data_IF_667353739115
#
_entry.id   IF_667353739115
#
_cell.length_a   1.000
_cell.length_b   1.000
_cell.length_c   1.000
_cell.angle_alpha   90.00
_cell.angle_beta   90.00
_cell.angle_gamma   90.00
#
_symmetry.space_group_name_H-M   'P 1'
#
loop_
_entity.id
_entity.type
_entity.pdbx_description
1 polymer ?
#
# COMPACT_ATOMS: atom_id res chain seq x y z
N UNK A 1 -17.84 -31.26 5.25
CA UNK A 1 -17.97 -30.31 5.93
C UNK A 1 -16.70 -29.75 6.33
N UNK A 2 -15.79 -28.66 5.91
CA UNK A 2 -14.40 -27.86 6.28
C UNK A 2 -14.76 -27.25 6.41
N UNK A 3 -14.81 -26.63 8.20
CA UNK A 3 -15.40 -25.50 8.74
C UNK A 3 -14.54 -24.33 8.55
N UNK A 4 -15.20 -22.99 8.21
CA UNK A 4 -13.94 -22.04 7.71
C UNK A 4 -13.96 -21.57 8.97
N UNK A 5 -12.21 -21.18 9.51
CA UNK A 5 -11.82 -21.00 10.98
C UNK A 5 -11.76 -19.21 10.20
N UNK A 6 -12.53 -18.44 11.14
CA UNK A 6 -12.39 -17.11 10.98
C UNK A 6 -11.11 -16.80 11.72
N UNK A 7 -9.91 -15.75 11.42
CA UNK A 7 -8.63 -15.70 12.16
C UNK A 7 -9.53 -13.98 12.66
N UNK A 8 -9.99 -13.42 13.91
CA UNK A 8 -10.10 -12.36 14.57
C UNK A 8 -8.80 -11.86 14.50
N UNK A 9 -8.57 -10.72 14.15
CA UNK A 9 -7.63 -9.05 14.49
C UNK A 9 -8.21 -8.92 15.98
N UNK A 10 -7.24 -9.61 16.89
CA UNK A 10 -8.06 -9.60 18.55
C UNK A 10 -7.22 -8.63 18.79
N UNK A 11 -6.03 -7.63 18.17
CA UNK A 11 -5.86 -6.82 18.54
C UNK A 11 -6.05 -5.10 18.22
N UNK A 12 -6.73 -4.42 18.73
CA UNK A 12 -7.08 -2.94 18.51
C UNK A 12 -6.10 -2.29 18.36
N UNK A 13 -5.96 -1.29 17.27
CA UNK A 13 -4.57 -0.47 17.16
C UNK A 13 -3.80 -1.17 16.43
N UNK A 14 -3.78 -1.91 15.98
CA UNK A 14 -2.91 -2.68 14.66
C UNK A 14 -3.09 -1.77 13.14
N UNK A 15 -1.75 -1.50 12.31
CA UNK A 15 -2.46 -0.45 11.17
C UNK A 15 -3.16 -0.43 10.70
N UNK A 16 -3.70 -2.50 10.14
CA UNK A 16 -4.41 -3.37 9.55
C UNK A 16 -6.20 -2.62 9.70
N UNK A 17 -6.38 -2.33 11.13
CA UNK A 17 -7.53 -2.40 11.53
C UNK A 17 -7.79 -0.57 11.43
N UNK A 18 -6.15 -0.37 11.52
CA UNK A 18 -6.45 1.58 11.43
C UNK A 18 -6.72 2.13 9.85
N UNK A 19 -6.48 1.03 9.31
CA UNK A 19 -6.59 1.26 7.71
C UNK A 19 -8.08 0.07 7.16
N UNK A 20 -8.71 -0.40 8.22
CA UNK A 20 -10.05 -0.57 7.60
C UNK A 20 -10.11 -2.14 6.98
N UNK A 21 -8.53 -2.89 6.95
CA UNK A 21 -8.55 -3.87 6.86
C UNK A 21 -9.27 -4.78 8.25
N UNK A 22 -10.20 -6.21 7.77
CA UNK A 22 -11.59 -7.28 8.23
C UNK A 22 -10.39 -8.32 8.13
N UNK A 23 -10.62 -8.93 9.52
CA UNK A 23 -10.01 -10.30 9.75
C UNK A 23 -10.13 -11.12 8.36
N UNK A 24 -8.89 -12.42 7.93
CA UNK A 24 -9.16 -12.94 7.55
C UNK A 24 -9.66 -14.12 7.60
N UNK A 25 -10.25 -15.34 6.57
CA UNK A 25 -11.04 -16.33 6.10
C UNK A 25 -10.01 -17.31 5.80
N UNK A 26 -9.29 -18.31 6.92
CA UNK A 26 -8.71 -19.41 5.99
C UNK A 26 -8.77 -20.77 5.54
N UNK A 27 -8.82 -21.04 4.11
CA UNK A 27 -9.28 -21.53 3.17
C UNK A 27 -8.67 -22.65 2.63
N UNK A 28 -8.57 -23.81 2.39
CA UNK A 28 -7.13 -25.01 2.46
C UNK A 28 -6.55 -24.24 0.99
N UNK A 29 -4.97 -23.90 1.38
CA UNK A 29 -4.45 -23.49 0.24
C UNK A 29 -4.35 -21.89 0.25
N UNK A 30 -5.20 -21.23 0.95
CA UNK A 30 -5.81 -19.92 0.56
C UNK A 30 -5.82 -18.91 1.83
N UNK A 31 -6.28 -17.58 1.37
CA UNK A 31 -6.21 -16.85 2.72
C UNK A 31 -7.30 -15.71 1.77
N UNK A 32 -8.38 -15.39 2.36
CA UNK A 32 -9.20 -14.30 2.09
C UNK A 32 -9.37 -13.37 2.76
N UNK A 33 -9.15 -12.17 2.94
CA UNK A 33 -9.28 -10.81 4.00
C UNK A 33 -10.33 -10.02 2.82
N UNK A 34 -10.70 -8.78 3.63
CA UNK A 34 -11.39 -7.75 2.87
C UNK A 34 -10.84 -6.32 3.59
N UNK A 35 -11.62 -5.10 3.12
CA UNK A 35 -10.88 -3.47 3.63
C UNK A 35 -12.17 -2.86 3.30
N UNK A 36 -12.55 -2.28 4.39
CA UNK A 36 -13.08 -1.34 3.83
C UNK A 36 -12.60 0.42 3.33
N UNK A 37 -13.15 0.47 2.29
CA UNK A 37 -12.17 1.54 1.70
C UNK A 37 -12.84 3.13 2.15
N UNK A 38 -13.50 3.08 2.68
CA UNK A 38 -14.34 4.77 2.84
C UNK A 38 -13.35 5.73 3.80
N UNK A 39 -12.29 5.18 4.87
CA UNK A 39 -11.44 5.78 5.43
C UNK A 39 -10.06 6.10 4.52
N UNK A 40 -9.91 5.73 3.01
CA UNK A 40 -8.69 6.02 2.44
C UNK A 40 -8.67 7.21 1.91
N UNK A 41 -9.76 7.93 1.64
CA UNK A 41 -9.80 9.29 1.18
C UNK A 41 -9.13 10.49 2.36
N UNK A 42 -8.46 11.41 2.06
CA UNK A 42 -7.78 12.23 2.71
C UNK A 42 -8.96 14.03 2.27
N UNK A 43 -9.01 14.67 3.32
CA UNK A 43 -9.95 15.56 3.67
C UNK A 43 -10.31 16.74 2.10
N UNK A 44 -8.96 16.24 1.53
CA UNK A 44 -9.75 17.00 -0.06
C UNK A 44 -10.08 16.05 -0.95
N UNK A 45 -10.47 14.71 -0.94
CA UNK A 45 -11.30 13.89 -1.28
C UNK A 45 -10.45 13.13 -2.62
N UNK A 46 -9.00 13.22 -1.83
CA UNK A 46 -8.15 12.02 -2.95
C UNK A 46 -8.11 11.24 -2.60
N UNK A 47 -8.18 9.66 -2.65
CA UNK A 47 -8.44 8.37 -2.14
C UNK A 47 -6.94 8.12 -2.88
N UNK A 48 -6.21 7.26 -1.69
CA UNK A 48 -4.95 6.70 -2.29
C UNK A 48 -5.27 4.98 -1.98
N UNK A 49 -3.67 4.94 -2.47
CA UNK A 49 -3.09 3.97 -2.97
C UNK A 49 -2.96 3.06 -1.72
N UNK A 50 -1.96 3.54 -1.37
CA UNK A 50 -1.07 2.97 0.11
C UNK A 50 -1.92 1.94 1.09
N UNK A 51 -3.24 2.15 0.88
CA UNK A 51 -3.34 1.05 2.16
C UNK A 51 -4.36 0.00 1.65
N UNK A 52 -4.63 0.01 -0.07
CA UNK A 52 -4.62 -1.15 -0.57
C UNK A 52 -2.95 -2.40 -0.06
N UNK A 53 -2.01 -1.42 -0.41
CA UNK A 53 -0.73 -2.30 0.07
C UNK A 53 -1.00 -2.64 1.60
N UNK A 54 -1.27 -2.29 2.22
CA UNK A 54 -1.77 -2.94 4.07
C UNK A 54 -2.69 -4.28 3.76
N UNK A 55 -3.53 -4.11 3.11
CA UNK A 55 -4.56 -5.33 3.04
C UNK A 55 -3.94 -6.09 2.33
N UNK A 56 -2.82 -5.95 0.95
CA UNK A 56 -2.18 -7.00 -0.15
C UNK A 56 -0.94 -7.48 1.45
N UNK A 57 -0.20 -6.97 1.54
CA UNK A 57 0.67 -7.26 2.72
C UNK A 57 -0.01 -8.37 4.01
N UNK A 58 -0.89 -7.99 4.32
CA UNK A 58 -1.49 -8.66 5.79
C UNK A 58 -2.04 -10.16 4.61
N UNK A 59 -2.59 -9.93 4.08
CA UNK A 59 -3.29 -11.39 3.17
C UNK A 59 -2.21 -12.28 2.53
N UNK A 60 -1.06 -11.20 2.12
CA UNK A 60 0.31 -12.21 2.09
C UNK A 60 0.34 -12.77 3.16
N UNK A 61 0.90 -12.15 4.46
CA UNK A 61 1.62 -12.82 5.52
C UNK A 61 0.70 -13.93 5.92
N UNK A 62 -0.15 -13.80 5.93
CA UNK A 62 -1.03 -15.13 6.39
C UNK A 62 -1.17 -16.21 5.50
N UNK A 63 -0.75 -16.12 4.74
CA UNK A 63 -0.46 -17.03 3.46
C UNK A 63 1.08 -17.91 3.94
N UNK A 64 1.96 -16.66 3.99
CA UNK A 64 3.17 -17.36 4.36
C UNK A 64 3.47 -17.68 5.59
N UNK A 65 2.61 -17.04 6.68
CA UNK A 65 2.70 -17.83 8.09
C UNK A 65 1.92 -19.37 7.88
N UNK A 66 3.51 -19.94 8.41
CA UNK A 66 2.83 -21.98 8.67
C UNK A 66 3.67 -22.37 9.36
N UNK A 67 3.25 -23.29 9.76
CA UNK A 67 4.41 -24.40 11.19
C UNK A 67 6.13 -23.77 10.53
N UNK A 68 6.63 -23.12 11.43
CA UNK A 68 8.26 -22.82 11.54
C UNK A 68 8.58 -23.62 11.72
N UNK A 69 10.33 -24.30 11.91
CA UNK A 69 11.21 -24.95 12.68
C UNK A 69 10.65 -24.09 13.95
N UNK A 70 10.73 -24.89 15.34
CA UNK A 70 11.09 -23.97 16.36
C UNK A 70 12.06 -22.44 16.14
N UNK A 71 11.77 -21.46 16.68
CA UNK A 71 12.37 -20.56 16.99
C UNK A 71 12.46 -19.53 15.46
N UNK A 72 11.79 -19.75 14.27
CA UNK A 72 11.81 -19.20 13.53
C UNK A 72 10.27 -19.01 13.33
N UNK A 73 10.33 -17.32 12.47
CA UNK A 73 9.09 -16.74 11.83
C UNK A 73 9.83 -16.30 10.52
N UNK A 74 8.35 -16.41 9.56
CA UNK A 74 8.49 -15.43 8.38
C UNK A 74 8.17 -13.39 8.27
N UNK A 75 9.55 -13.36 7.12
CA UNK A 75 9.42 -12.11 7.33
C UNK A 75 9.17 -11.82 5.64
N UNK A 76 8.75 -10.45 5.45
CA UNK A 76 8.45 -10.23 3.93
C UNK A 76 10.06 -9.52 3.80
N UNK A 77 10.33 -10.02 2.77
CA UNK A 77 11.60 -9.45 1.99
C UNK A 77 11.35 -8.48 0.64
N UNK A 78 10.47 -8.38 0.45
CA UNK A 78 9.92 -7.82 -0.83
C UNK A 78 8.80 -8.10 -0.93
N UNK A 79 7.70 -6.98 -1.28
CA UNK A 79 6.35 -6.82 -1.65
C UNK A 79 6.59 -6.04 -3.29
N UNK A 80 5.85 -6.78 -3.99
CA UNK A 80 4.77 -5.80 -5.31
C UNK A 80 3.63 -6.06 -5.42
N UNK A 81 3.41 -4.30 -5.66
CA UNK A 81 1.72 -4.01 -5.72
C UNK A 81 1.72 -3.82 -7.33
N UNK A 82 0.79 -4.16 -8.39
CA UNK A 82 0.13 -3.17 -9.52
C UNK A 82 -1.44 -3.19 -9.29
N UNK A 83 -1.38 -1.98 -9.77
CA UNK A 83 -2.84 -1.23 -9.44
C UNK A 83 -3.27 -1.26 -10.98
N UNK A 84 -4.01 -1.84 -11.06
CA UNK A 84 -4.62 -2.43 -12.78
C UNK A 84 -6.08 -1.38 -12.90
N UNK A 85 -6.50 -1.08 -11.55
CA UNK A 85 -7.61 0.14 -11.70
C UNK A 85 -7.32 0.91 -10.98
N UNK A 86 -7.22 2.57 -11.20
CA UNK A 86 -7.01 3.01 -10.17
C UNK A 86 -8.25 3.70 -9.23
N UNK A 87 -8.21 4.31 -7.94
CA UNK A 87 -9.26 4.63 -7.14
C UNK A 87 -10.01 6.20 -7.59
N UNK A 88 -10.95 6.18 -7.44
CA UNK A 88 -11.84 5.55 -6.22
C UNK A 88 -12.49 4.55 -7.12
N UNK A 89 -12.55 3.51 -6.18
CA UNK A 89 -13.14 1.78 -6.25
C UNK A 89 -14.71 1.98 -6.37
N UNK A 90 -15.36 0.81 -6.92
CA UNK A 90 -16.77 1.34 -6.79
C UNK A 90 -17.13 0.42 -5.20
N UNK A 91 -17.94 0.97 -4.60
CA UNK A 91 -18.61 0.26 -3.22
C UNK A 91 -18.01 0.36 -2.41
N UNK A 92 -17.61 0.10 -0.96
CA UNK A 92 -16.84 0.72 0.09
C UNK A 92 -16.34 -0.35 0.71
N UNK A 93 -15.82 -1.38 -0.18
CA UNK A 93 -15.53 -2.54 -0.32
C UNK A 93 -14.33 -2.69 -1.14
N UNK A 94 -13.36 -3.86 -0.64
CA UNK A 94 -12.18 -4.84 -1.65
C UNK A 94 -12.08 -5.92 -0.75
N UNK A 95 -11.60 -7.08 -1.87
CA UNK A 95 -11.74 -8.48 -1.53
C UNK A 95 -10.24 -8.83 -1.82
N UNK A 96 -9.40 -9.01 -0.90
CA UNK A 96 -8.20 -10.02 -1.30
C UNK A 96 -8.50 -11.28 -1.18
N UNK A 97 -7.72 -12.02 -2.12
CA UNK A 97 -7.25 -13.47 -1.89
C UNK A 97 -5.86 -13.80 -2.37
N UNK A 98 -5.37 -14.61 -1.32
CA UNK A 98 -4.07 -15.00 -1.94
C UNK A 98 -3.61 -16.21 -1.21
N UNK A 99 -2.62 -17.01 -2.60
CA UNK A 99 -2.32 -18.43 -2.11
C UNK A 99 -0.95 -18.56 -2.36
N UNK A 100 -0.09 -19.69 -2.26
CA UNK A 100 1.44 -19.94 -2.68
C UNK A 100 1.22 -20.01 -4.11
N UNK A 101 2.34 -20.04 -4.69
CA UNK A 101 2.92 -19.81 -5.55
C UNK A 101 2.66 -21.35 -5.97
N UNK A 102 2.73 -22.04 -6.81
CA UNK A 102 2.78 -23.18 -7.48
C UNK A 102 4.48 -24.03 -7.05
N UNK A 103 5.03 -24.85 -6.67
CA UNK A 103 6.14 -25.61 -6.82
C UNK A 103 6.63 -25.36 -5.40
N UNK A 104 7.62 -26.40 -5.73
CA UNK A 104 8.74 -26.71 -3.89
C UNK A 104 9.52 -25.97 -4.03
N UNK A 105 10.46 -25.25 -4.98
CA UNK A 105 10.94 -24.35 -5.36
C UNK A 105 10.77 -22.81 -4.88
N UNK A 106 9.10 -22.37 -5.11
CA UNK A 106 9.23 -21.40 -5.28
C UNK A 106 7.87 -21.17 -3.77
N UNK A 107 8.17 -22.16 -2.90
CA UNK A 107 8.07 -22.27 -1.61
C UNK A 107 7.75 -20.90 -0.80
N UNK A 108 8.70 -19.98 -1.02
CA UNK A 108 9.12 -18.71 -0.17
C UNK A 108 8.40 -17.22 -1.22
N UNK A 109 7.53 -17.67 -2.28
CA UNK A 109 6.68 -16.39 -3.00
C UNK A 109 4.91 -16.97 -3.16
N UNK A 110 4.18 -15.72 -2.64
CA UNK A 110 3.34 -15.72 -2.77
C UNK A 110 2.22 -15.02 -3.10
N UNK A 111 1.25 -14.85 -4.07
CA UNK A 111 0.66 -14.07 -4.89
C UNK A 111 -0.82 -13.88 -4.23
N UNK A 112 -1.53 -12.57 -4.65
CA UNK A 112 -2.37 -11.96 -4.31
C UNK A 112 -3.24 -11.30 -4.92
N UNK A 113 -4.81 -11.31 -5.39
CA UNK A 113 -5.36 -10.91 -6.24
C UNK A 113 -6.31 -9.92 -5.60
N UNK A 114 -6.61 -8.87 -5.70
CA UNK A 114 -8.00 -7.71 -4.98
C UNK A 114 -8.81 -7.50 -6.05
N UNK A 115 -10.16 -7.21 -5.79
CA UNK A 115 -11.09 -7.36 -6.51
C UNK A 115 -11.97 -6.69 -5.82
N UNK A 116 -12.71 -5.37 -6.28
CA UNK A 116 -13.95 -5.19 -6.02
C UNK A 116 -15.23 -5.61 -5.70
N UNK A 117 -16.60 -5.07 -5.26
CA UNK A 117 -17.56 -5.85 -5.30
C UNK A 117 -18.73 -6.52 -6.13
N UNK A 118 -18.36 -6.19 -7.15
CA UNK A 118 -18.57 -6.41 -8.38
C UNK A 118 -17.87 -7.68 -8.96
N UNK A 119 -16.92 -7.96 -8.44
CA UNK A 119 -15.92 -8.91 -8.81
C UNK A 119 -14.42 -8.67 -9.61
N UNK A 120 -14.74 -7.19 -10.77
CA UNK A 120 -13.78 -6.94 -11.28
C UNK A 120 -12.35 -6.71 -10.49
N UNK A 121 -11.54 -7.13 -10.95
CA UNK A 121 -10.18 -7.36 -10.80
C UNK A 121 -9.15 -5.93 -10.63
N UNK A 122 -8.89 -5.35 -9.63
CA UNK A 122 -8.49 -3.77 -9.53
C UNK A 122 -6.86 -3.70 -8.79
N UNK A 123 -6.32 -5.22 -8.25
CA UNK A 123 -5.01 -4.96 -8.29
C UNK A 123 -4.80 -6.59 -8.17
N UNK A 124 -3.35 -6.86 -8.22
CA UNK A 124 -1.96 -8.12 -8.23
C UNK A 124 -0.95 -7.92 -7.22
N UNK A 125 -0.57 -8.41 -6.53
CA UNK A 125 0.31 -8.11 -5.76
C UNK A 125 1.23 -9.87 -5.41
N UNK A 126 2.13 -9.12 -5.08
CA UNK A 126 3.01 -11.09 -4.30
C UNK A 126 4.05 -10.30 -3.92
N UNK A 127 5.13 -11.09 -3.07
CA UNK A 127 5.67 -11.05 -1.88
C UNK A 127 6.95 -12.29 -2.05
N UNK A 128 8.01 -12.04 -2.04
CA UNK A 128 9.05 -12.94 -1.36
C UNK A 128 9.04 -12.48 0.28
N UNK A 129 9.10 -14.05 0.87
CA UNK A 129 9.47 -14.24 2.23
C UNK A 129 10.43 -14.95 2.92
N UNK A 130 11.22 -14.55 4.01
CA UNK A 130 12.22 -15.47 4.50
C UNK A 130 11.62 -16.01 5.93
N UNK A 131 12.61 -16.91 6.60
CA UNK A 131 12.42 -17.04 7.68
C UNK A 131 14.04 -16.89 8.83
N UNK A 132 13.13 -16.34 9.63
CA UNK A 132 14.68 -15.32 10.20
C UNK A 132 13.81 -15.67 11.61
N UNK A 133 15.09 -16.11 12.73
CA UNK A 133 14.88 -16.15 14.00
C UNK A 133 13.80 -15.37 14.69
N UNK A 134 13.50 -15.87 15.07
CA UNK A 134 12.03 -15.22 16.14
C UNK A 134 12.62 -14.53 17.07
N UNK A 135 12.54 -13.07 17.08
CA UNK A 135 12.86 -12.44 18.63
C UNK A 135 12.54 -13.31 20.29
N UNK A 136 13.55 -13.55 20.73
CA UNK A 136 13.20 -14.82 22.04
C UNK A 136 11.93 -13.66 22.74
N UNK A 137 11.04 -14.71 22.95
CA UNK A 137 9.47 -14.41 23.84
C UNK A 137 9.32 -13.34 24.49
N UNK A 138 9.88 -12.23 24.77
CA UNK A 138 9.42 -10.70 25.48
C UNK A 138 7.88 -10.43 24.51
N UNK A 139 6.94 -10.53 25.37
CA UNK A 139 6.00 -10.18 24.40
C UNK A 139 6.23 -8.39 24.51
N UNK A 140 6.06 -7.95 23.56
CA UNK A 140 6.17 -6.61 23.48
C UNK A 140 4.83 -5.95 23.98
N UNK A 141 5.04 -5.32 25.35
CA UNK A 141 3.58 -4.34 25.96
C UNK A 141 2.78 -3.67 24.41
N UNK A 142 1.77 -4.74 24.14
CA UNK A 142 0.62 -3.74 23.11
C UNK A 142 1.22 -2.09 24.07
N UNK A 143 1.56 -1.30 23.46
CA UNK A 143 1.69 0.03 23.23
C UNK A 143 -0.14 0.31 23.64
N UNK A 144 -0.40 1.35 23.96
CA UNK A 144 -1.64 1.61 24.82
C UNK A 144 -2.66 1.39 23.75
N UNK A 145 -3.85 0.98 23.51
CA UNK A 145 -4.63 0.81 22.89
C UNK A 145 -5.34 2.09 22.28
N UNK A 146 -4.67 3.09 21.49
CA UNK A 146 -5.57 4.02 20.73
C UNK A 146 -6.82 3.66 20.39
N UNK A 147 -8.03 4.38 21.14
CA UNK A 147 -8.98 3.69 20.68
C UNK A 147 -9.64 3.66 19.52
N UNK A 148 -9.16 3.54 18.59
CA UNK A 148 -9.68 3.26 17.08
C UNK A 148 -11.00 2.64 17.15
N UNK A 149 -12.28 2.96 17.02
CA UNK A 149 -13.60 2.49 16.61
C UNK A 149 -13.35 1.70 15.70
N UNK A 150 -13.95 0.17 15.78
CA UNK A 150 -13.87 -0.98 14.32
C UNK A 150 -14.64 0.04 13.08
N UNK A 151 -13.70 0.28 11.95
CA UNK A 151 -14.40 0.42 10.99
C UNK A 151 -14.78 1.66 10.08
N UNK A 152 -13.68 2.28 10.71
CA UNK A 152 -13.02 3.52 10.17
C UNK A 152 -12.07 3.85 10.36
N UNK A 153 -10.90 2.93 9.65
CA UNK A 153 -9.76 3.07 9.15
C UNK A 153 -9.17 4.56 8.50
N UNK A 154 -8.82 5.46 8.42
CA UNK A 154 -8.59 6.79 8.39
C UNK A 154 -7.17 6.82 8.00
N UNK A 155 -6.77 6.82 6.27
CA UNK A 155 -5.55 7.65 6.10
C UNK A 155 -5.22 8.79 6.72
N UNK A 156 -6.23 9.49 7.19
CA UNK A 156 -5.56 10.78 7.86
C UNK A 156 -5.08 10.55 9.14
N UNK A 157 -5.15 9.76 10.01
CA UNK A 157 -4.14 9.56 10.82
C UNK A 157 -3.08 9.39 10.80
N UNK A 158 -3.09 8.31 9.71
CA UNK A 158 -1.45 7.95 9.21
C UNK A 158 -0.89 9.86 8.56
N UNK A 159 -1.70 10.28 7.89
CA UNK A 159 -1.13 12.01 7.95
C UNK A 159 -1.07 12.63 8.39
N UNK A 160 -1.43 12.28 9.82
CA UNK A 160 -1.41 13.39 10.90
C UNK A 160 -0.01 13.13 11.80
N UNK A 161 0.49 12.01 11.72
CA UNK A 161 1.74 11.13 12.90
C UNK A 161 2.79 11.04 11.59
N UNK A 162 2.88 12.11 10.27
CA UNK A 162 3.97 12.08 8.88
C UNK A 162 3.84 13.46 8.76
N UNK A 163 5.43 13.92 8.74
CA UNK A 163 5.80 15.60 9.20
C UNK A 163 6.50 15.72 7.73
N UNK A 164 6.34 16.64 6.87
CA UNK A 164 7.35 17.28 5.81
C UNK A 164 8.44 17.93 6.43
N UNK A 165 9.38 17.36 6.57
CA UNK A 165 11.04 18.01 6.91
C UNK A 165 11.74 18.73 6.00
N UNK A 166 11.33 18.59 4.59
CA UNK A 166 12.32 19.49 3.41
C UNK A 166 11.84 18.93 1.98
N UNK A 167 11.43 19.71 1.35
CA UNK A 167 11.19 19.71 -0.22
C UNK A 167 11.94 20.41 -1.50
N UNK A 168 12.26 19.94 -2.52
CA UNK A 168 13.08 20.42 -3.35
C UNK A 168 12.18 20.47 -4.76
N UNK A 169 12.39 20.64 -5.77
CA UNK A 169 11.95 20.49 -7.07
C UNK A 169 11.89 18.56 -7.36
N UNK A 170 13.71 18.51 -7.32
CA UNK A 170 13.35 16.69 -7.30
C UNK A 170 13.93 15.63 -6.46
N UNK A 171 13.55 16.48 -5.19
CA UNK A 171 13.83 15.68 -3.54
C UNK A 171 12.10 16.26 -2.07
N UNK A 172 11.77 14.59 -2.05
CA UNK A 172 11.19 15.25 -0.38
C UNK A 172 11.46 14.74 0.54
N UNK A 173 11.77 14.67 1.74
CA UNK A 173 11.62 14.28 2.83
C UNK A 173 10.95 14.57 3.74
N UNK A 174 10.05 13.24 4.39
CA UNK A 174 9.17 13.19 5.14
C UNK A 174 9.75 12.43 6.11
N UNK A 175 9.26 12.46 7.70
CA UNK A 175 9.04 11.68 8.77
C UNK A 175 7.89 11.13 9.31
N UNK A 176 8.12 9.87 9.56
CA UNK A 176 6.57 9.04 10.16
C UNK A 176 7.12 8.83 12.05
N UNK A 177 6.34 8.98 12.80
CA UNK A 177 6.16 8.74 14.05
C UNK A 177 5.93 7.34 13.51
N UNK A 178 6.64 6.59 13.95
CA UNK A 178 5.56 5.00 13.44
C UNK A 178 5.19 3.74 14.99
N UNK A 179 5.27 4.57 15.98
CA UNK A 179 4.86 4.39 17.33
C UNK A 179 3.29 3.28 17.06
N UNK A 180 2.26 3.99 16.19
CA UNK A 180 1.12 3.45 15.82
C UNK A 180 1.07 2.52 14.47
N UNK A 181 2.35 2.01 13.92
CA UNK A 181 2.17 1.62 13.03
C UNK A 181 3.08 0.74 12.34
N UNK A 182 2.96 -0.38 13.48
CA UNK A 182 4.27 -1.59 13.99
C UNK A 182 3.66 -2.69 13.49
N UNK A 183 3.95 -3.44 13.07
CA UNK A 183 3.37 -5.25 13.12
C UNK A 183 3.65 -5.69 14.66
N UNK A 184 3.36 -6.68 14.80
CA UNK A 184 3.49 -7.23 15.92
C UNK A 184 4.90 -7.39 16.86
N UNK A 185 5.69 -7.48 15.81
CA UNK A 185 7.11 -7.59 15.65
C UNK A 185 7.42 -6.05 16.69
N UNK A 186 6.77 -5.26 16.77
CA UNK A 186 7.04 -3.75 17.01
C UNK A 186 8.18 -2.90 15.88
N UNK A 187 8.36 -3.53 14.66
CA UNK A 187 8.61 -2.92 13.45
C UNK A 187 7.19 -2.30 12.51
N UNK A 188 7.67 -1.26 11.50
CA UNK A 188 7.09 -0.62 10.58
C UNK A 188 6.07 -1.52 9.97
N UNK A 189 5.25 -2.36 9.85
CA UNK A 189 4.34 -3.10 9.08
C UNK A 189 4.48 -2.35 7.71
N UNK A 190 4.53 -3.68 6.59
CA UNK A 190 5.86 -3.86 5.33
C UNK A 190 4.39 -3.00 4.36
N UNK A 191 3.27 -2.91 4.65
CA UNK A 191 1.82 -1.74 3.94
C UNK A 191 1.68 -0.74 4.19
N UNK A 192 2.53 0.04 5.51
CA UNK A 192 2.48 1.03 5.90
C UNK A 192 4.02 1.68 5.05
N UNK A 193 5.05 1.01 5.06
CA UNK A 193 5.75 2.02 4.09
C UNK A 193 5.50 1.90 3.03
N UNK A 194 4.79 1.12 2.27
CA UNK A 194 4.36 0.99 0.89
C UNK A 194 3.40 2.59 0.84
N UNK A 195 2.12 2.89 2.26
CA UNK A 195 1.68 4.04 2.52
C UNK A 195 2.38 5.08 2.07
N UNK A 196 3.60 5.16 3.17
CA UNK A 196 4.46 6.11 3.47
C UNK A 196 5.58 6.80 2.03
N UNK A 197 5.55 5.53 0.92
CA UNK A 197 6.21 5.95 0.04
C UNK A 197 5.59 6.33 -0.95
N UNK A 198 4.18 6.31 -1.45
CA UNK A 198 3.39 6.68 -1.90
C UNK A 198 2.97 8.08 -1.67
N UNK A 199 2.92 8.58 -0.08
CA UNK A 199 3.31 9.97 0.47
C UNK A 199 4.38 10.42 0.07
N UNK A 200 5.12 10.25 0.04
CA UNK A 200 6.42 10.95 -0.15
C UNK A 200 6.65 11.32 -1.74
N UNK A 201 6.11 9.82 -2.44
CA UNK A 201 6.04 10.21 -3.89
C UNK A 201 5.52 11.37 -4.77
N UNK A 202 4.30 11.60 -4.09
CA UNK A 202 3.41 12.27 -4.33
C UNK A 202 3.78 13.52 -4.23
N UNK A 203 4.13 13.88 -3.58
CA UNK A 203 5.14 15.07 -3.01
C UNK A 203 6.14 15.54 -3.82
N UNK A 204 6.55 14.84 -4.56
CA UNK A 204 7.19 15.35 -6.36
C UNK A 204 6.63 14.90 -7.33
N UNK A 205 5.32 14.78 -7.68
CA UNK A 205 4.48 14.48 -8.78
C UNK A 205 3.48 15.16 -8.64
N UNK A 206 3.17 16.05 -7.69
CA UNK A 206 2.32 17.16 -7.57
C UNK A 206 0.73 16.31 -7.51
N UNK A 207 -0.02 17.34 -8.00
CA UNK A 207 -1.38 17.00 -7.98
C UNK A 207 -1.86 17.02 -9.23
N UNK A 208 -0.79 16.20 -9.94
CA UNK A 208 -1.48 16.09 -11.91
C UNK A 208 -2.02 15.33 -11.91
N UNK A 209 -2.93 14.49 -12.82
CA UNK A 209 -3.09 13.75 -12.96
C UNK A 209 -2.89 12.16 -13.29
N UNK A 210 -2.04 12.07 -12.50
CA UNK A 210 -0.92 10.73 -12.31
C UNK A 210 -1.55 9.92 -10.73
N UNK A 211 -1.92 8.80 -11.48
CA UNK A 211 -2.48 7.85 -10.18
C UNK A 211 -1.05 7.08 -10.10
N UNK A 212 -1.01 6.61 -8.72
CA UNK A 212 0.23 5.77 -8.31
C UNK A 212 -0.17 4.06 -9.19
N UNK A 213 0.40 3.45 -9.83
CA UNK A 213 -0.06 1.99 -10.62
C UNK A 213 0.91 0.98 -10.08
N UNK A 214 1.95 1.26 -9.16
CA UNK A 214 2.92 0.12 -8.98
C UNK A 214 3.45 0.35 -7.81
N UNK A 215 3.98 -0.14 -6.62
CA UNK A 215 4.28 0.01 -5.58
C UNK A 215 5.62 -1.11 -5.54
N UNK A 216 6.65 -1.05 -5.59
CA UNK A 216 7.91 -2.04 -5.41
C UNK A 216 8.61 -1.96 -4.22
N UNK A 217 8.85 -2.45 -3.26
CA UNK A 217 9.51 -2.36 -2.27
C UNK A 217 10.58 -3.61 -1.58
N UNK A 218 11.78 -3.08 -1.52
CA UNK A 218 12.47 -4.22 -0.50
C UNK A 218 12.88 -3.92 0.83
N UNK A 219 12.29 -5.15 1.54
CA UNK A 219 12.64 -5.14 3.28
C UNK A 219 14.09 -4.95 3.41
N UNK A 220 14.61 -4.20 3.94
CA UNK A 220 16.46 -4.88 4.11
C UNK A 220 16.53 -4.61 5.43
N UNK A 221 15.88 -4.19 6.12
CA UNK A 221 15.99 -4.39 7.79
C UNK A 221 14.99 -3.65 8.76
N UNK A 222 14.95 -3.71 9.54
CA UNK A 222 13.64 -3.68 10.76
C UNK A 222 13.92 -2.37 10.89
N UNK A 223 12.70 -1.38 10.36
CA UNK A 223 12.26 -0.10 10.84
C UNK A 223 11.49 0.47 12.14
N UNK A 224 12.61 0.71 13.00
CA UNK A 224 11.08 1.25 14.35
C UNK A 224 11.32 2.49 14.97
N UNK A 225 10.86 2.97 15.41
CA UNK A 225 10.22 4.46 16.47
C UNK A 225 10.18 5.79 15.36
N UNK A 226 11.15 6.92 15.23
CA UNK A 226 11.17 7.88 13.96
C UNK A 226 11.60 7.01 12.93
N UNK A 227 11.04 7.47 11.68
CA UNK A 227 11.81 7.05 10.43
C UNK A 227 11.83 7.82 9.48
N UNK A 228 12.97 8.27 8.66
CA UNK A 228 13.02 8.91 7.77
C UNK A 228 12.85 8.96 6.23
N UNK A 229 11.81 8.91 5.44
CA UNK A 229 11.35 8.88 4.13
C UNK A 229 12.64 9.98 3.45
N UNK A 230 13.12 9.31 2.27
CA UNK A 230 13.80 10.53 1.10
C UNK A 230 13.40 9.83 -0.53
N UNK A 231 11.98 10.60 -1.00
CA UNK A 231 12.03 10.61 -2.07
C UNK A 231 12.76 11.44 -3.36
N UNK A 232 13.26 10.68 -3.90
CA UNK A 232 13.98 10.80 -5.23
C UNK A 232 13.12 10.95 -6.67
N UNK A 233 12.63 11.69 -7.26
CA UNK A 233 12.27 11.94 -8.60
C UNK A 233 12.95 11.20 -9.31
N UNK A 234 13.17 9.90 -10.49
CA UNK A 234 14.36 9.77 -11.23
C UNK A 234 13.39 9.57 -12.87
N UNK A 235 12.23 9.83 -12.77
CA UNK A 235 11.48 10.58 -14.05
C UNK A 235 9.83 10.80 -13.98
N UNK A 236 9.72 12.21 -14.65
CA UNK A 236 9.00 12.87 -14.86
C UNK A 236 8.18 13.55 -16.16
N UNK A 237 7.69 12.33 -16.34
CA UNK A 237 7.10 11.90 -17.76
C UNK A 237 5.43 13.10 -17.82
N UNK A 238 5.51 13.13 -19.01
CA UNK A 238 3.50 13.41 -19.23
C UNK A 238 2.71 12.62 -19.24
N UNK A 239 2.72 10.83 -19.56
CA UNK A 239 1.96 10.14 -19.56
C UNK A 239 2.43 9.23 -18.11
N UNK A 240 3.79 9.01 -17.28
CA UNK A 240 4.21 8.25 -16.51
C UNK A 240 5.45 9.24 -15.48
N UNK A 241 5.38 8.83 -14.76
CA UNK A 241 6.27 9.33 -13.23
C UNK A 241 7.09 7.89 -12.77
N UNK A 242 8.39 7.68 -12.01
CA UNK A 242 9.06 7.22 -11.68
C UNK A 242 10.13 8.06 -10.34
N UNK A 243 9.12 7.29 -9.28
CA UNK A 243 9.95 7.98 -7.82
C UNK A 243 10.51 6.98 -6.91
N UNK A 244 12.17 7.44 -6.45
CA UNK A 244 12.47 6.46 -5.86
C UNK A 244 12.62 6.49 -3.91
N UNK A 245 11.80 5.89 -3.27
CA UNK A 245 11.97 6.17 -1.71
C UNK A 245 12.46 5.72 -1.24
N UNK A 246 13.32 6.02 -0.23
CA UNK A 246 14.89 5.37 0.91
C UNK A 246 13.96 6.03 2.04
N UNK A 247 13.91 4.85 2.71
CA UNK A 247 13.13 4.48 4.13
C UNK A 247 14.34 4.25 5.05
N UNK A 248 14.97 4.98 6.33
CA UNK A 248 15.76 4.82 7.38
C UNK A 248 15.57 5.26 8.46
N UNK A 249 15.92 4.37 9.38
CA UNK A 249 15.95 4.44 11.18
C UNK A 249 16.63 5.71 11.43
N UNK A 250 16.69 5.74 12.43
CA UNK A 250 16.76 6.88 13.70
C UNK A 250 18.45 6.97 13.81
N UNK A 251 19.13 5.56 13.08
CA UNK A 251 20.41 5.63 13.21
C UNK A 251 21.27 5.78 11.88
N UNK A 252 19.81 5.97 10.94
CA UNK A 252 20.39 6.20 9.67
C UNK A 252 20.36 5.21 8.29
N UNK A 253 20.21 4.06 8.79
CA UNK A 253 20.84 2.99 8.29
C UNK A 253 19.14 2.63 7.16
N UNK A 254 19.03 2.46 6.11
CA UNK A 254 18.21 1.91 4.89
C UNK A 254 17.55 0.73 5.66
N UNK A 255 15.71 0.82 5.99
CA UNK A 255 15.24 -0.30 6.17
C UNK A 255 14.66 -0.72 4.98
N UNK A 256 13.96 0.46 4.43
CA UNK A 256 13.54 0.04 3.23
C UNK A 256 13.99 0.86 1.63
N UNK A 257 13.43 0.37 0.84
CA UNK A 257 14.07 0.96 -0.81
C UNK A 257 12.91 0.38 -1.38
N UNK A 258 12.36 1.85 -1.87
CA UNK A 258 10.70 1.50 -2.71
C UNK A 258 10.81 1.98 -4.49
N UNK A 259 10.25 1.68 -4.98
CA UNK A 259 10.14 1.81 -6.17
C UNK A 259 8.55 2.56 -6.37
N UNK A 260 8.17 4.10 -6.73
CA UNK A 260 6.96 3.94 -6.56
C UNK A 260 6.36 4.49 -8.03
N UNK A 261 5.76 3.55 -9.30
CA UNK A 261 5.70 3.92 -10.33
C UNK A 261 4.78 4.91 -10.42
N UNK A 262 3.73 6.01 -11.29
CA UNK A 262 2.31 6.83 -11.63
C UNK A 262 2.26 6.62 -13.01
N UNK A 263 1.44 6.58 -13.29
CA UNK A 263 0.82 6.86 -14.86
C UNK A 263 -0.45 7.73 -15.01
N UNK A 264 -0.66 8.51 -16.22
CA UNK A 264 -1.70 9.91 -16.64
C UNK A 264 -2.78 8.73 -16.80
N UNK A 265 -3.99 9.67 -15.55
CA UNK A 265 -4.96 8.82 -15.85
C UNK A 265 -5.57 9.12 -16.97
N UNK A 266 -5.41 7.92 -18.01
CA UNK A 266 -6.47 8.51 -19.28
C UNK A 266 -7.88 8.32 -19.14
N UNK A 267 -8.85 9.45 -18.82
CA UNK A 267 -9.93 9.49 -18.93
C UNK A 267 -10.80 7.81 -19.39
N UNK A 268 -11.71 8.05 -18.75
CA UNK A 268 -11.94 6.70 -19.91
C UNK A 268 -12.33 7.04 -21.20
N UNK A 269 -11.83 6.19 -22.63
CA UNK A 269 -12.13 6.69 -24.14
C UNK A 269 -13.94 6.73 -23.65
N UNK A 270 -14.41 8.49 -23.50
CA UNK A 270 -15.67 8.73 -23.58
C UNK A 270 -15.73 10.66 -23.60
N UNK A 271 -15.04 10.80 -23.43
CA UNK A 271 -14.71 12.12 -23.31
C UNK A 271 -14.05 12.21 -24.46
N UNK A 272 -14.48 12.18 -25.63
CA UNK A 272 -14.24 12.70 -27.06
C UNK A 272 -14.70 14.59 -26.84
N UNK A 273 -13.65 15.54 -26.45
CA UNK A 273 -13.83 16.88 -26.87
C UNK A 273 -14.67 17.12 -27.36
N UNK A 274 -16.05 17.56 -28.42
CA UNK A 274 -16.27 17.62 -29.59
C UNK A 274 -15.59 19.09 -29.93
N UNK A 275 -14.83 18.83 -30.55
CA UNK A 275 -14.15 19.53 -31.52
C UNK A 275 -15.43 19.93 -31.97
N UNK A 276 -16.01 21.77 -31.65
CA UNK A 276 -16.50 22.72 -32.07
C UNK A 276 -16.34 22.76 -33.62
N UNK A 277 -17.01 22.87 -34.88
CA UNK A 277 -16.26 22.91 -36.03
C UNK A 277 -15.98 24.25 -35.82
N UNK A 278 -14.78 24.64 -35.57
CA UNK A 278 -14.26 26.25 -35.64
C UNK A 278 -14.54 26.60 -37.59
N UNK A 279 -15.32 27.90 -37.04
CA UNK A 279 -16.19 28.60 -38.73
C UNK A 279 -15.59 28.38 -39.83
N UNK A 280 -16.30 28.45 -40.66
CA UNK A 280 -16.10 28.62 -42.10
C UNK A 280 -15.79 29.74 -42.06
N UNK A 281 -14.17 30.25 -42.63
CA UNK A 281 -13.77 31.23 -43.30
C UNK A 281 -15.01 31.82 -44.33
N UNK A 282 -15.48 33.19 -43.92
CA UNK A 282 -16.01 34.02 -45.03
C UNK A 282 -15.22 34.15 -46.15
N UNK A 283 -15.74 34.57 -47.72
CA UNK A 283 -14.88 34.89 -48.67
C UNK A 283 -14.91 36.54 -48.04
N UNK A 284 -13.27 36.65 -49.08
CA UNK A 284 -12.91 38.08 -48.99
C UNK A 284 -14.13 39.11 -49.85
N UNK A 285 -14.63 40.40 -49.45
CA UNK A 285 -15.24 41.26 -50.96
C UNK A 285 -14.67 41.37 -51.43
N UNK A 286 -15.42 41.20 -52.83
CA UNK A 286 -15.55 41.61 -54.54
C UNK A 286 -14.97 43.18 -54.35
N UNK A 287 -13.84 43.51 -55.26
CA UNK A 287 -13.51 44.95 -55.43
C UNK A 287 -13.77 45.31 -56.78
#
# INVERSE_FOLDING_TARGET
MTGEQSCSLDTAGTPEQRLGVLGCTVVPGERRCSALTGGWSDGAGRTWTGPLAVLADHVLGEVANRPQAAGFQPVTTALSLDVLVPPPWPGDRLHARAARTAGEVLRDHVTASVRDPDGRLVAVASAWTADVPAPGTTPLAAGPAVGARPGQGEIGELLTDLTEVGSGPDEAVLELDATGWTNQNGTVHGGVWACVAELAATRLTGSAPHAVNRLQLAFLRPGRGRVRLTATALHRGRTSGLVEVRGRDATGRVCVHAMVGSRADHAAPGAVATLSPAGRNAPPPAR
#
